data_IF_779764276191
#
_entry.id   IF_779764276191
#
_cell.length_a   1.000
_cell.length_b   1.000
_cell.length_c   1.000
_cell.angle_alpha   90.00
_cell.angle_beta   90.00
_cell.angle_gamma   90.00
#
_symmetry.space_group_name_H-M   'P 1'
#
loop_
_entity.id
_entity.type
_entity.pdbx_description
1 polymer ?
#
# COMPACT_ATOMS: atom_id res chain seq x y z
N UNK A 1 3.94 2.10 -21.87
CA UNK A 1 3.54 0.68 -20.64
C UNK A 1 4.25 1.89 -19.43
N UNK A 2 3.54 2.47 -18.31
CA UNK A 2 4.09 2.94 -17.00
C UNK A 2 5.14 1.38 -16.33
N UNK A 3 6.34 2.00 -15.97
CA UNK A 3 7.20 0.97 -15.32
C UNK A 3 6.83 0.66 -14.52
N UNK A 4 6.32 2.28 -13.80
CA UNK A 4 6.34 2.56 -12.30
C UNK A 4 5.23 2.07 -11.65
N UNK A 5 3.94 1.26 -12.61
CA UNK A 5 3.05 1.10 -12.24
C UNK A 5 3.04 -0.76 -12.55
N UNK A 6 4.06 -0.94 -13.16
CA UNK A 6 4.51 -2.06 -13.44
C UNK A 6 4.80 -3.17 -12.09
N UNK A 7 6.01 -2.02 -11.55
CA UNK A 7 6.96 -2.65 -10.12
C UNK A 7 6.19 -2.40 -9.09
N UNK A 8 5.10 -1.32 -9.37
CA UNK A 8 4.06 -0.88 -8.03
C UNK A 8 3.35 -2.23 -8.39
N UNK A 9 2.36 -2.60 -9.09
CA UNK A 9 1.81 -4.16 -8.91
C UNK A 9 2.62 -5.21 -8.73
N UNK A 10 3.32 -5.49 -8.88
CA UNK A 10 4.35 -6.26 -8.59
C UNK A 10 4.70 -6.57 -7.10
N UNK A 11 4.96 -4.95 -6.28
CA UNK A 11 5.07 -5.15 -4.60
C UNK A 11 3.61 -5.02 -4.74
N UNK A 12 2.62 -5.44 -4.47
CA UNK A 12 1.43 -5.26 -4.28
C UNK A 12 1.24 -7.12 -4.70
N UNK A 13 1.21 -7.47 -5.23
CA UNK A 13 1.34 -8.97 -5.52
C UNK A 13 1.90 -9.70 -4.21
N UNK A 14 3.65 -9.57 -4.52
CA UNK A 14 4.91 -10.06 -3.58
C UNK A 14 3.78 -9.88 -1.67
N UNK A 15 3.76 -8.47 -1.66
CA UNK A 15 2.92 -8.33 -0.56
C UNK A 15 1.78 -9.46 -0.16
N UNK A 16 0.82 -9.79 -1.15
CA UNK A 16 -0.13 -10.64 -0.82
C UNK A 16 0.24 -11.76 -0.76
N UNK A 17 1.12 -12.40 -1.32
CA UNK A 17 1.69 -13.79 -1.26
C UNK A 17 2.45 -13.88 0.55
N UNK A 18 2.86 -12.65 0.88
CA UNK A 18 3.50 -12.45 2.20
C UNK A 18 2.52 -12.96 3.39
N UNK A 19 1.65 -11.77 3.34
CA UNK A 19 0.47 -11.38 4.62
C UNK A 19 -0.39 -12.18 4.22
N UNK A 20 -1.37 -12.41 2.92
CA UNK A 20 -2.52 -13.17 2.99
C UNK A 20 -2.55 -14.42 3.45
N UNK A 21 -3.59 -14.69 4.79
CA UNK A 21 -5.13 -14.08 4.77
C UNK A 21 -5.12 -13.11 5.85
N UNK A 22 -4.29 -12.62 6.48
CA UNK A 22 -3.96 -11.86 7.58
C UNK A 22 -3.97 -10.42 7.40
N UNK A 23 -3.67 -10.03 5.69
CA UNK A 23 -3.62 -8.53 4.89
C UNK A 23 -3.57 -8.98 3.68
N UNK A 24 -4.40 -7.69 2.73
CA UNK A 24 -4.75 -7.93 1.77
C UNK A 24 -4.33 -6.43 1.23
N UNK A 25 -3.62 -6.02 0.39
CA UNK A 25 -3.64 -4.78 -0.37
C UNK A 25 -4.21 -5.01 -1.42
N UNK A 26 -4.53 -3.63 -2.14
CA UNK A 26 -5.41 -3.63 -3.62
C UNK A 26 -5.13 -2.24 -3.93
N UNK A 27 -4.77 -1.71 -5.15
CA UNK A 27 -4.44 -0.82 -5.78
C UNK A 27 -5.98 -0.64 -6.00
N UNK A 28 -6.28 0.66 -5.27
CA UNK A 28 -7.66 1.57 -5.55
C UNK A 28 -7.78 2.48 -6.96
N UNK A 29 -6.74 2.97 -6.72
CA UNK A 29 -6.84 4.22 -7.93
C UNK A 29 -5.46 4.80 -8.12
N UNK A 30 -4.56 5.77 -8.82
CA UNK A 30 -3.59 6.57 -8.96
C UNK A 30 -3.64 7.59 -9.59
N UNK A 31 -3.17 8.65 -8.92
CA UNK A 31 -3.10 10.05 -9.53
C UNK A 31 -2.08 10.50 -9.58
N UNK A 32 -1.17 10.92 -10.68
CA UNK A 32 0.08 11.40 -11.07
C UNK A 32 0.82 10.39 -10.80
N UNK A 33 1.96 10.33 -9.68
CA UNK A 33 3.02 9.39 -8.76
C UNK A 33 2.54 8.99 -7.62
N UNK A 34 1.26 9.30 -7.28
CA UNK A 34 0.35 8.90 -5.98
C UNK A 34 -0.19 7.32 -6.19
N UNK A 35 -0.26 6.48 -5.65
CA UNK A 35 -0.82 5.48 -5.44
C UNK A 35 -1.77 5.17 -4.22
N UNK A 36 -3.15 4.68 -4.43
CA UNK A 36 -3.84 4.84 -3.52
C UNK A 36 -4.23 3.46 -3.15
N UNK A 37 -3.90 2.25 -2.14
CA UNK A 37 -3.92 0.94 -1.53
C UNK A 37 -4.85 0.87 -0.65
N UNK A 38 -5.93 -0.43 -0.86
CA UNK A 38 -6.82 -0.31 0.17
C UNK A 38 -5.94 -1.82 0.83
N UNK A 39 -6.27 -1.31 2.22
CA UNK A 39 -5.86 -2.62 3.02
C UNK A 39 -7.27 -2.94 3.64
N UNK A 40 -7.17 -4.72 3.63
CA UNK A 40 -8.21 -5.15 4.17
C UNK A 40 -7.69 -6.17 4.87
N UNK A 41 -8.11 -7.06 5.96
CA UNK A 41 -7.45 -8.40 6.81
C UNK A 41 -8.06 -8.22 8.37
N UNK A 42 -8.32 -9.61 8.55
CA UNK A 42 -8.90 -9.95 9.84
C UNK A 42 -8.35 -9.60 10.86
N UNK A 43 -7.60 -8.70 11.10
CA UNK A 43 -6.94 -8.42 12.63
C UNK A 43 -7.25 -7.37 12.89
N UNK A 44 -7.68 -6.68 14.07
CA UNK A 44 -7.93 -5.58 14.88
C UNK A 44 -8.32 -4.07 14.54
N UNK A 45 -9.12 -3.20 14.03
CA UNK A 45 -9.50 -2.23 13.96
C UNK A 45 -8.60 -1.34 14.23
N UNK A 46 -7.45 -1.02 14.66
CA UNK A 46 -6.42 -0.10 14.58
C UNK A 46 -4.93 -0.04 14.87
N UNK A 47 -4.43 -1.65 15.46
CA UNK A 47 -3.35 -1.93 16.01
C UNK A 47 -2.12 -2.59 14.58
N UNK A 48 -2.43 -2.91 13.44
CA UNK A 48 -1.84 -3.68 12.59
C UNK A 48 -1.91 -2.56 11.33
N UNK A 49 -2.21 -1.47 10.85
CA UNK A 49 -2.56 -0.87 9.68
C UNK A 49 -1.26 -0.50 9.57
N UNK A 50 -0.41 0.19 10.64
CA UNK A 50 1.35 0.83 10.17
C UNK A 50 1.84 -0.10 10.06
N UNK A 51 2.11 -1.01 10.71
CA UNK A 51 2.86 -2.08 10.34
C UNK A 51 2.60 -3.15 8.77
N UNK A 52 1.40 -3.25 8.02
CA UNK A 52 1.05 -3.47 6.84
C UNK A 52 1.42 -2.08 6.12
N UNK A 53 1.36 -0.95 5.83
CA UNK A 53 1.80 0.18 5.42
C UNK A 53 3.27 0.10 5.10
N UNK A 54 4.22 -0.08 6.53
CA UNK A 54 5.67 -0.07 6.14
C UNK A 54 6.18 -1.60 5.70
N UNK A 55 5.48 -2.50 5.59
CA UNK A 55 5.79 -3.70 4.78
C UNK A 55 5.73 -3.51 3.38
N UNK A 56 4.70 -3.04 2.98
CA UNK A 56 4.29 -2.66 1.59
C UNK A 56 5.36 -1.67 1.25
N UNK A 57 6.14 -0.72 1.87
CA UNK A 57 7.20 0.13 1.76
C UNK A 57 8.45 -0.42 1.75
N UNK A 58 8.27 -1.58 2.56
CA UNK A 58 9.53 -2.51 2.11
C UNK A 58 10.17 -3.03 0.93
N UNK A 59 8.90 -4.34 0.32
CA UNK A 59 8.53 -4.78 -1.13
C UNK A 59 8.49 -3.45 -1.92
N UNK A 60 7.94 -2.97 -1.66
CA UNK A 60 7.98 -1.54 -3.21
C UNK A 60 9.43 -1.30 -3.23
N UNK A 61 10.08 -0.85 -1.96
CA UNK A 61 11.96 -0.63 -2.49
C UNK A 61 12.56 -2.03 -2.87
N UNK A 62 12.47 -3.51 -2.68
CA UNK A 62 12.97 -4.14 -3.17
C UNK A 62 12.43 -4.02 -4.77
N UNK A 63 11.55 -3.67 -5.34
CA UNK A 63 11.13 -3.70 -6.73
C UNK A 63 12.11 -2.39 -7.46
N UNK A 64 12.90 -1.57 -6.71
CA UNK A 64 13.79 -0.57 -6.89
C UNK A 64 12.74 0.93 -6.83
N UNK A 65 11.50 0.66 -6.37
CA UNK A 65 10.80 1.89 -6.25
C UNK A 65 10.59 2.32 -4.33
N UNK A 66 10.79 3.86 -4.44
CA UNK A 66 10.65 4.27 -2.98
C UNK A 66 9.31 5.47 -3.31
N UNK A 67 8.75 4.85 -2.12
CA UNK A 67 7.47 5.64 -1.70
C UNK A 67 7.37 6.00 -0.42
N UNK A 68 6.68 7.31 -0.31
CA UNK A 68 6.18 7.91 0.65
C UNK A 68 4.77 8.58 1.07
N UNK A 69 4.33 7.84 2.11
CA UNK A 69 2.87 7.85 2.64
C UNK A 69 2.65 9.61 2.97
N UNK A 70 1.79 9.77 1.80
CA UNK A 70 1.34 11.51 1.84
C UNK A 70 -0.26 11.73 2.22
N UNK A 71 -0.88 10.40 2.94
CA UNK A 71 -2.15 10.30 3.64
C UNK A 71 -2.71 9.37 3.75
N UNK A 72 -3.25 9.11 4.89
CA UNK A 72 -3.82 7.91 5.33
C UNK A 72 -5.26 7.99 5.82
N UNK A 73 -6.40 7.31 5.37
CA UNK A 73 -7.60 7.65 5.23
C UNK A 73 -8.06 6.23 6.63
N UNK A 74 -7.93 6.07 7.56
CA UNK A 74 -8.72 5.51 8.79
C UNK A 74 -10.09 5.91 8.94
N UNK A 75 -11.00 4.74 8.27
CA UNK A 75 -12.20 4.61 8.79
C UNK A 75 -13.04 5.33 9.88
N UNK A 76 -13.93 6.65 9.68
CA UNK A 76 -14.81 7.31 11.11
C UNK A 76 -15.60 6.17 11.32
N UNK A 77 -15.32 5.59 11.94
CA UNK A 77 -15.90 4.45 12.92
C UNK A 77 -16.15 2.89 12.86
N UNK A 78 -16.63 2.15 13.78
CA UNK A 78 -16.55 0.22 13.98
C UNK A 78 -17.48 -0.13 13.21
N UNK A 79 -17.61 0.69 12.13
CA UNK A 79 -18.29 -0.39 10.67
C UNK A 79 -17.80 -0.02 8.86
N UNK A 80 -16.54 0.79 9.48
CA UNK A 80 -15.49 1.50 8.56
C UNK A 80 -14.64 0.04 8.10
N UNK A 81 -15.09 -0.91 6.98
CA UNK A 81 -13.90 -1.79 6.61
C UNK A 81 -12.71 -1.74 5.51
N UNK A 82 -12.26 -0.50 4.85
CA UNK A 82 -11.48 0.16 4.39
C UNK A 82 -10.49 1.43 4.70
N UNK A 83 -9.59 0.53 5.17
CA UNK A 83 -8.04 1.34 5.46
C UNK A 83 -7.38 1.52 3.76
N UNK A 84 -7.33 3.43 3.51
CA UNK A 84 -6.65 3.75 2.39
C UNK A 84 -5.54 4.45 2.77
N UNK A 85 -4.02 3.60 2.62
CA UNK A 85 -2.65 4.53 2.06
C UNK A 85 -2.71 5.35 0.78
N UNK A 86 -2.33 6.59 0.94
CA UNK A 86 -1.86 7.30 -0.32
C UNK A 86 -0.08 6.69 -0.37
N UNK A 87 0.45 6.44 -1.04
CA UNK A 87 2.32 6.32 -1.44
C UNK A 87 2.03 7.42 -2.88
N UNK A 88 3.00 8.48 -2.60
CA UNK A 88 3.82 8.81 -3.61
C UNK A 88 5.00 8.35 -3.93
N UNK A 89 4.98 7.75 -5.03
CA UNK A 89 6.20 7.18 -5.42
C UNK A 89 7.47 8.64 -5.82
N UNK A 90 8.64 8.69 -4.89
CA UNK A 90 9.33 9.42 -5.01
C UNK A 90 10.33 8.67 -6.29
N UNK A 91 10.57 9.89 -7.87
CA UNK A 91 11.72 9.59 -8.50
C UNK A 91 13.04 9.51 -7.97
N UNK A 92 14.01 8.47 -7.28
CA UNK A 92 15.32 8.82 -7.13
C UNK A 92 15.79 9.39 -8.43
N UNK A 93 16.28 10.34 -8.13
CA UNK A 93 17.30 11.45 -9.18
C UNK A 93 18.51 10.57 -8.74
N UNK A 94 18.81 9.34 -9.66
CA UNK A 94 20.85 9.31 -9.59
C UNK A 94 20.90 9.03 -11.29
#
# INVERSE_FOLDING_TARGET
MDEVAKRFRLAVRKYNMYRAPEAEARIATRKGDTFYVVFDGTYCETCGLYDWIDDLKYVLEETGLRAEIVKLHEPEGPTGSRRIAAFRVIKGGS
#
